data_IF_230877454689
#
_entry.id   IF_230877454689
#
_cell.length_a   1.000
_cell.length_b   1.000
_cell.length_c   1.000
_cell.angle_alpha   90.00
_cell.angle_beta   90.00
_cell.angle_gamma   90.00
#
_symmetry.space_group_name_H-M   'P 1'
#
loop_
_entity.id
_entity.type
_entity.pdbx_description
1 polymer ?
#
# COMPACT_ATOMS: atom_id res chain seq x y z
N UNK A 1 103.74 7.57 11.28
CA UNK A 1 103.05 7.72 12.84
C UNK A 1 101.51 7.84 12.30
N UNK A 2 101.34 8.22 11.21
CA UNK A 2 99.64 8.21 10.85
C UNK A 2 98.85 7.00 11.06
N UNK A 3 99.50 6.32 10.99
CA UNK A 3 98.31 4.55 11.04
C UNK A 3 98.28 3.86 12.62
N UNK A 4 99.00 4.48 13.29
CA UNK A 4 98.89 4.34 14.70
C UNK A 4 97.48 4.98 15.30
N UNK A 5 97.55 6.38 15.00
CA UNK A 5 96.39 6.79 15.62
C UNK A 5 95.12 7.14 14.79
N UNK A 6 94.87 6.20 13.36
CA UNK A 6 94.08 5.55 12.95
C UNK A 6 93.65 4.26 13.73
N UNK A 7 94.61 3.34 14.55
CA UNK A 7 94.08 2.31 15.13
C UNK A 7 93.02 2.59 16.52
N UNK A 8 93.97 3.53 16.74
CA UNK A 8 93.49 4.16 18.19
C UNK A 8 92.08 4.69 18.30
N UNK A 9 91.81 5.53 17.27
CA UNK A 9 90.73 6.27 16.48
C UNK A 9 89.56 5.03 16.59
N UNK A 10 89.94 3.79 15.93
CA UNK A 10 89.01 2.63 15.66
C UNK A 10 88.64 2.21 16.98
N UNK A 11 89.87 1.46 17.72
CA UNK A 11 89.49 1.45 19.02
C UNK A 11 88.84 1.52 20.14
N UNK A 12 89.05 3.08 20.12
CA UNK A 12 87.98 4.41 20.40
C UNK A 12 86.45 4.22 20.39
N UNK A 13 86.39 4.35 19.07
CA UNK A 13 85.07 4.18 18.44
C UNK A 13 84.20 2.97 18.83
N UNK A 14 84.59 1.70 19.03
CA UNK A 14 84.29 0.27 18.28
C UNK A 14 84.20 0.28 20.46
N UNK A 15 85.11 0.86 21.43
CA UNK A 15 84.63 1.03 22.59
C UNK A 15 83.21 1.53 23.50
N UNK A 16 83.27 3.22 22.51
CA UNK A 16 81.69 3.45 22.66
C UNK A 16 80.71 3.63 22.26
N UNK A 17 80.60 2.08 21.52
CA UNK A 17 79.30 1.40 20.77
C UNK A 17 78.95 0.55 22.01
N UNK A 18 79.92 -0.14 22.68
CA UNK A 18 80.03 -1.17 23.50
C UNK A 18 78.81 -0.34 25.00
N UNK A 19 78.88 0.67 25.20
CA UNK A 19 77.34 1.61 25.77
C UNK A 19 76.15 1.53 25.58
N UNK A 20 76.12 1.52 24.09
CA UNK A 20 74.43 1.71 24.00
C UNK A 20 73.72 0.51 24.76
N UNK A 21 72.96 1.25 25.71
CA UNK A 21 72.13 0.87 26.57
C UNK A 21 71.15 0.10 25.54
N UNK A 22 70.31 -1.03 25.53
CA UNK A 22 69.30 -1.45 24.44
C UNK A 22 68.30 -1.38 25.51
N UNK A 23 67.12 -0.96 24.50
CA UNK A 23 65.88 -0.69 24.79
C UNK A 23 65.48 -2.12 25.81
N UNK A 24 64.50 -1.94 26.64
CA UNK A 24 63.64 -3.24 27.08
C UNK A 24 63.29 -4.16 26.20
N UNK A 25 63.07 -4.87 25.88
CA UNK A 25 63.13 -6.42 25.20
C UNK A 25 61.59 -6.10 24.30
N UNK A 26 60.42 -5.95 25.28
CA UNK A 26 59.22 -5.44 24.79
C UNK A 26 58.75 -4.43 24.57
N UNK A 27 59.46 -3.17 24.52
CA UNK A 27 59.06 -2.11 24.69
C UNK A 27 58.51 -1.61 23.29
N UNK A 28 59.07 -2.01 22.10
CA UNK A 28 58.28 -1.82 20.87
C UNK A 28 56.97 -2.12 20.28
N UNK A 29 57.29 -3.55 20.89
CA UNK A 29 56.16 -4.59 20.26
C UNK A 29 55.06 -3.85 20.99
N UNK A 30 54.89 -3.73 22.58
CA UNK A 30 53.98 -2.61 23.15
C UNK A 30 53.66 -1.95 22.56
N UNK A 31 54.14 -0.68 22.49
CA UNK A 31 53.93 0.45 21.18
C UNK A 31 53.47 -0.35 20.19
N UNK A 32 54.10 -1.03 19.64
CA UNK A 32 53.16 -1.26 18.03
C UNK A 32 51.75 -1.76 18.17
N UNK A 33 51.76 -2.99 19.50
CA UNK A 33 50.32 -3.03 20.04
C UNK A 33 49.69 -2.36 20.12
N UNK A 34 49.75 -0.85 21.00
CA UNK A 34 49.07 0.02 21.66
C UNK A 34 48.48 0.91 20.56
N UNK A 35 49.49 1.21 19.44
CA UNK A 35 48.95 2.05 18.22
C UNK A 35 48.14 1.04 17.33
N UNK A 36 48.04 -0.15 17.45
CA UNK A 36 47.32 -0.88 16.44
C UNK A 36 45.97 -1.63 17.15
N UNK A 37 45.45 -1.43 18.53
CA UNK A 37 44.19 -1.30 19.16
C UNK A 37 44.08 0.15 19.12
N UNK A 38 44.83 0.96 19.02
CA UNK A 38 43.89 2.33 18.81
C UNK A 38 43.42 2.53 17.03
N UNK A 39 43.98 2.26 16.50
CA UNK A 39 43.55 2.34 15.08
C UNK A 39 42.08 0.96 14.75
N UNK A 40 42.41 0.10 15.64
CA UNK A 40 41.17 -0.84 15.50
C UNK A 40 39.86 0.13 16.14
N UNK A 41 39.69 1.18 16.83
CA UNK A 41 39.47 1.92 17.97
C UNK A 41 38.86 1.84 19.01
N UNK A 42 39.67 0.79 19.95
CA UNK A 42 40.18 0.66 21.12
C UNK A 42 39.71 1.73 22.01
N UNK A 43 40.44 2.81 22.21
CA UNK A 43 39.68 4.05 22.66
C UNK A 43 38.10 4.43 22.58
N UNK A 44 37.85 4.28 21.54
CA UNK A 44 36.03 4.54 21.29
C UNK A 44 35.52 3.49 21.49
N UNK A 45 35.61 2.21 21.07
CA UNK A 45 34.87 1.18 21.63
C UNK A 45 34.95 0.55 22.97
N UNK A 46 36.12 0.56 23.54
CA UNK A 46 36.61 0.19 25.00
C UNK A 46 37.64 1.30 25.89
N UNK A 47 36.80 2.33 25.65
CA UNK A 47 37.59 3.07 26.46
C UNK A 47 38.63 2.92 28.01
N UNK A 48 37.88 2.68 28.95
CA UNK A 48 38.31 1.92 30.13
C UNK A 48 39.24 0.79 29.99
N UNK A 49 39.13 -0.29 29.18
CA UNK A 49 40.32 -1.35 29.12
C UNK A 49 41.26 -0.62 28.35
N UNK A 50 41.30 0.16 26.98
CA UNK A 50 42.55 1.04 25.92
C UNK A 50 43.42 2.07 27.63
N UNK A 51 42.75 2.54 28.18
CA UNK A 51 42.97 3.17 29.00
C UNK A 51 44.15 2.91 30.28
N UNK A 52 43.56 1.19 30.56
CA UNK A 52 44.41 0.10 30.91
C UNK A 52 45.76 0.05 30.80
N UNK A 53 45.64 -0.75 29.04
CA UNK A 53 46.36 -0.75 28.35
C UNK A 53 47.93 0.51 28.60
N UNK A 54 47.39 1.25 28.19
CA UNK A 54 47.89 2.71 28.57
C UNK A 54 48.63 2.76 29.74
N UNK A 55 48.01 2.84 30.42
CA UNK A 55 48.72 2.89 32.11
C UNK A 55 50.03 1.79 32.02
N UNK A 56 49.69 0.45 31.79
CA UNK A 56 50.62 -0.38 32.04
C UNK A 56 52.05 -0.11 31.22
N UNK A 57 51.97 0.33 29.97
CA UNK A 57 52.60 0.63 29.05
C UNK A 57 53.58 2.17 29.42
N UNK A 58 53.07 3.09 29.94
CA UNK A 58 53.63 3.97 30.96
C UNK A 58 54.14 3.77 32.24
N UNK A 59 53.92 2.38 33.20
CA UNK A 59 54.61 1.96 34.34
C UNK A 59 55.43 1.87 33.59
N UNK A 60 55.69 0.70 32.85
CA UNK A 60 56.76 0.63 31.73
C UNK A 60 58.16 1.11 31.37
N UNK A 61 57.80 2.23 31.18
CA UNK A 61 58.13 3.21 30.46
C UNK A 61 58.92 4.01 31.64
N UNK A 62 58.54 4.31 33.01
CA UNK A 62 58.36 4.75 33.93
C UNK A 62 59.76 3.91 34.87
N UNK A 63 59.67 2.62 34.81
CA UNK A 63 60.67 1.67 35.27
C UNK A 63 61.77 1.93 34.12
N UNK A 64 61.69 2.02 32.96
CA UNK A 64 63.16 1.84 32.06
C UNK A 64 63.69 2.92 32.08
N UNK A 65 63.02 4.55 32.36
CA UNK A 65 63.88 5.19 32.96
C UNK A 65 64.25 5.51 34.00
N UNK A 66 64.02 5.27 35.06
CA UNK A 66 64.48 4.37 36.24
C UNK A 66 65.48 3.27 36.50
N UNK A 67 66.04 2.47 35.05
CA UNK A 67 67.23 1.83 34.42
C UNK A 67 66.53 0.53 35.42
N UNK A 68 65.71 0.11 35.76
CA UNK A 68 64.89 -0.79 36.45
C UNK A 68 64.28 -2.01 35.22
N UNK A 69 64.98 -2.57 34.85
CA UNK A 69 64.58 -3.07 33.53
C UNK A 69 63.97 -4.65 33.71
N UNK A 70 63.78 -5.10 34.50
CA UNK A 70 63.06 -6.10 34.96
C UNK A 70 61.76 -5.64 35.19
N UNK A 71 61.37 -5.05 36.06
CA UNK A 71 60.23 -4.51 36.46
C UNK A 71 60.04 -3.46 34.91
N UNK A 72 60.38 -3.31 34.41
CA UNK A 72 59.82 -2.46 32.86
C UNK A 72 59.37 -3.40 31.73
N UNK A 73 60.45 -4.58 31.83
CA UNK A 73 60.12 -5.81 30.73
C UNK A 73 58.48 -6.67 31.39
N UNK A 74 58.19 -6.46 32.74
CA UNK A 74 56.69 -7.07 33.35
C UNK A 74 56.14 -6.26 32.61
N UNK A 75 56.37 -5.22 32.51
CA UNK A 75 54.84 -3.68 32.60
C UNK A 75 54.76 -3.90 30.83
N UNK A 76 55.56 -4.05 29.92
CA UNK A 76 55.45 -4.01 28.57
C UNK A 76 54.59 -5.43 28.20
N UNK A 77 55.63 -6.62 28.93
CA UNK A 77 54.69 -8.09 28.64
C UNK A 77 53.08 -7.85 29.14
N UNK A 78 52.83 -6.98 29.87
CA UNK A 78 51.66 -7.02 31.00
C UNK A 78 50.59 -6.28 29.40
N UNK A 79 51.34 -5.17 28.89
CA UNK A 79 50.68 -4.47 28.13
C UNK A 79 50.40 -5.04 26.86
N UNK A 80 51.23 -6.01 26.55
CA UNK A 80 50.99 -6.62 25.01
C UNK A 80 49.50 -7.93 25.50
N UNK A 81 49.83 -8.47 26.71
CA UNK A 81 48.87 -9.13 27.31
C UNK A 81 47.34 -8.42 27.30
N UNK A 82 47.31 -7.66 27.66
CA UNK A 82 46.26 -6.40 27.49
C UNK A 82 45.51 -6.22 25.67
N UNK A 83 46.47 -5.85 25.12
CA UNK A 83 46.44 -5.48 23.87
C UNK A 83 45.97 -6.77 23.35
N UNK A 84 46.44 -8.53 23.31
CA UNK A 84 45.72 -9.44 22.81
C UNK A 84 44.25 -9.51 23.42
N UNK A 85 43.99 -9.43 24.42
CA UNK A 85 42.47 -9.38 25.10
C UNK A 85 41.96 -8.14 24.44
N UNK A 86 42.02 -7.07 24.74
CA UNK A 86 41.60 -6.25 24.28
C UNK A 86 41.11 -6.30 22.67
N UNK A 87 42.37 -6.57 21.89
CA UNK A 87 41.73 -7.13 20.30
C UNK A 87 40.63 -7.82 20.18
N UNK A 88 40.39 -9.18 20.87
CA UNK A 88 39.39 -9.72 20.90
C UNK A 88 38.46 -9.21 21.48
N UNK A 89 37.84 -8.62 22.15
CA UNK A 89 37.02 -8.09 22.72
C UNK A 89 36.13 -6.75 21.46
N UNK A 90 37.37 -5.96 20.97
CA UNK A 90 37.37 -5.03 19.94
C UNK A 90 36.47 -5.48 18.75
N UNK A 91 36.92 -7.28 18.51
CA UNK A 91 36.50 -7.93 17.62
C UNK A 91 34.82 -8.37 17.72
N UNK A 92 34.41 -8.95 18.73
CA UNK A 92 32.92 -8.95 19.30
C UNK A 92 32.64 -7.91 18.98
N UNK A 93 32.91 -6.69 19.54
CA UNK A 93 32.09 -5.87 19.81
C UNK A 93 31.51 -5.27 18.83
N UNK A 94 32.64 -5.39 17.36
CA UNK A 94 32.66 -4.82 15.81
C UNK A 94 31.35 -6.13 15.28
N UNK A 95 31.64 -6.99 15.44
CA UNK A 95 30.83 -8.26 15.17
C UNK A 95 29.44 -8.35 15.45
N UNK A 96 29.31 -8.07 16.97
CA UNK A 96 28.24 -7.43 17.50
C UNK A 96 27.24 -5.99 17.14
N UNK A 97 28.18 -5.38 16.28
CA UNK A 97 28.14 -4.08 15.86
C UNK A 97 27.09 -4.09 14.51
N UNK A 98 28.34 -5.22 13.73
CA UNK A 98 27.56 -5.27 12.25
C UNK A 98 26.45 -6.21 12.39
N UNK A 99 26.36 -6.95 13.49
CA UNK A 99 25.03 -7.66 13.02
C UNK A 99 24.15 -6.64 13.87
N UNK A 100 23.60 -5.87 14.37
CA UNK A 100 22.80 -4.99 14.90
C UNK A 100 22.73 -4.36 13.41
N UNK A 101 23.50 -3.67 12.71
CA UNK A 101 23.17 -2.63 11.24
C UNK A 101 22.58 -3.56 10.46
N UNK A 102 23.32 -4.67 10.11
CA UNK A 102 22.62 -5.91 9.37
C UNK A 102 20.87 -5.84 9.63
N UNK A 103 20.56 -6.07 10.92
CA UNK A 103 19.18 -6.47 10.92
C UNK A 103 18.44 -5.24 10.97
N UNK A 104 18.80 -4.27 11.51
CA UNK A 104 17.97 -2.97 11.24
C UNK A 104 18.20 -2.14 9.45
N UNK A 105 19.45 -2.91 8.87
CA UNK A 105 18.97 -2.93 7.24
C UNK A 105 17.89 -3.73 6.69
N UNK A 106 17.26 -5.00 7.50
CA UNK A 106 16.91 -5.94 7.09
C UNK A 106 15.45 -6.08 7.40
N UNK A 107 15.23 -4.76 8.79
CA UNK A 107 13.97 -4.70 9.19
C UNK A 107 13.62 -3.30 8.52
N UNK A 108 14.44 -2.57 8.00
CA UNK A 108 14.12 -1.35 7.29
C UNK A 108 13.74 -1.32 5.52
N UNK A 109 13.98 -2.46 5.18
CA UNK A 109 13.47 -3.27 3.73
C UNK A 109 12.77 -4.28 3.99
N UNK A 110 12.13 -4.73 4.90
CA UNK A 110 10.88 -5.58 5.34
C UNK A 110 9.80 -4.54 5.27
N UNK A 111 10.13 -2.72 5.86
CA UNK A 111 9.23 -2.20 5.75
C UNK A 111 8.59 -1.23 4.56
N UNK A 112 9.98 -1.26 3.61
CA UNK A 112 10.50 -0.79 2.67
C UNK A 112 9.18 -1.54 1.66
N UNK A 113 9.51 -2.53 1.61
CA UNK A 113 8.91 -3.96 1.14
C UNK A 113 6.97 -3.79 1.13
N UNK A 114 6.53 -3.88 2.49
CA UNK A 114 5.36 -3.93 2.91
C UNK A 114 4.84 -2.20 2.58
N UNK A 115 5.23 -1.48 2.86
CA UNK A 115 5.14 -0.02 1.99
C UNK A 115 4.29 -0.19 0.42
N UNK A 116 5.49 -0.63 0.18
CA UNK A 116 5.48 -0.87 -1.57
C UNK A 116 4.38 -1.38 -1.56
N UNK A 117 3.91 -2.93 -1.30
CA UNK A 117 2.64 -3.81 -1.48
C UNK A 117 1.23 -3.10 -0.67
N UNK A 118 1.24 -2.12 0.03
CA UNK A 118 0.62 -1.42 0.49
C UNK A 118 0.01 -0.67 -1.03
N UNK A 119 0.87 0.22 -1.18
CA UNK A 119 0.29 1.34 -2.28
C UNK A 119 -0.17 0.95 -3.53
N UNK A 120 0.94 -0.68 -3.60
CA UNK A 120 0.20 -1.69 -5.18
C UNK A 120 -1.32 -2.35 -4.91
N UNK A 121 -1.19 -2.80 -3.29
CA UNK A 121 -2.56 -3.08 -3.15
C UNK A 121 -4.10 -1.66 -3.04
N UNK A 122 -3.79 -0.65 -3.10
CA UNK A 122 -4.35 0.44 -2.93
C UNK A 122 -4.45 0.60 -4.23
N UNK A 123 -3.56 0.69 -5.41
CA UNK A 123 -3.79 0.97 -6.94
C UNK A 123 -4.45 0.10 -7.40
N UNK A 124 -4.58 -1.06 -7.08
CA UNK A 124 -5.51 -1.97 -7.96
C UNK A 124 -6.68 -1.95 -7.11
N UNK A 125 -7.23 -1.69 -5.59
CA UNK A 125 -8.28 -1.43 -5.03
C UNK A 125 -8.70 -0.64 -6.11
N UNK A 126 -8.56 0.62 -6.00
CA UNK A 126 -8.83 1.84 -7.16
C UNK A 126 -8.91 1.25 -8.40
N UNK A 127 -8.40 0.77 -9.38
CA UNK A 127 -8.15 0.47 -10.71
C UNK A 127 -9.53 -0.62 -10.69
N UNK A 128 -10.00 -1.26 -9.71
CA UNK A 128 -11.26 -2.11 -9.89
C UNK A 128 -12.25 -1.07 -9.43
N UNK A 129 -12.08 -0.62 -8.53
CA UNK A 129 -13.56 0.21 -8.56
C UNK A 129 -13.23 1.19 -10.00
N UNK A 130 -13.09 1.60 -10.36
CA UNK A 130 -12.69 2.31 -11.45
C UNK A 130 -13.18 1.60 -12.98
N UNK A 131 -12.58 0.59 -12.65
CA UNK A 131 -13.57 -1.11 -14.29
C UNK A 131 -14.82 -1.21 -13.83
N UNK A 132 -14.81 -1.51 -12.42
CA UNK A 132 -16.74 -1.80 -12.02
C UNK A 132 -17.54 -0.27 -12.46
N UNK A 133 -17.28 0.77 -12.05
CA UNK A 133 -17.73 2.09 -12.32
C UNK A 133 -18.34 2.03 -14.11
N UNK A 134 -16.69 1.79 -14.52
CA UNK A 134 -17.34 1.94 -15.75
C UNK A 134 -17.53 0.72 -16.29
N UNK A 135 -18.20 -0.54 -16.55
CA UNK A 135 -18.54 -1.82 -16.67
C UNK A 135 -20.75 -1.19 -15.97
N UNK A 136 -20.53 -0.57 -14.71
CA UNK A 136 -21.92 -0.04 -14.65
C UNK A 136 -22.45 0.86 -15.79
N UNK A 137 -21.44 2.28 -15.88
CA UNK A 137 -21.97 3.26 -16.67
C UNK A 137 -22.15 2.59 -18.51
N UNK A 138 -20.99 1.54 -18.71
CA UNK A 138 -21.58 1.10 -19.73
C UNK A 138 -22.66 0.41 -20.17
N UNK A 139 -23.24 -0.36 -18.98
CA UNK A 139 -24.67 -1.32 -18.90
C UNK A 139 -25.38 -0.47 -18.65
N UNK A 140 -25.51 1.06 -18.29
CA UNK A 140 -26.46 2.23 -18.17
C UNK A 140 -27.10 2.49 -19.55
N UNK A 141 -25.92 2.77 -19.90
CA UNK A 141 -25.69 3.17 -21.29
C UNK A 141 -26.21 2.29 -22.71
N UNK A 142 -26.24 0.89 -22.42
CA UNK A 142 -26.54 -0.09 -23.29
C UNK A 142 -28.28 -0.11 -23.08
N UNK A 143 -28.47 0.06 -21.90
CA UNK A 143 -29.77 -0.10 -21.71
C UNK A 143 -31.05 0.77 -22.17
N UNK A 144 -30.09 2.35 -21.80
CA UNK A 144 -30.53 3.37 -22.75
C UNK A 144 -30.68 3.36 -24.15
N UNK A 145 -29.51 3.25 -24.84
CA UNK A 145 -29.90 3.06 -25.95
C UNK A 145 -31.16 1.47 -26.40
N UNK A 146 -30.86 0.79 -25.96
CA UNK A 146 -32.06 0.08 -26.39
C UNK A 146 -33.28 0.33 -26.06
N UNK A 147 -34.09 0.99 -24.89
CA UNK A 147 -35.26 1.60 -24.58
C UNK A 147 -35.98 2.63 -25.94
N UNK A 148 -36.62 2.13 -26.28
CA UNK A 148 -37.25 2.90 -27.84
C UNK A 148 -38.53 3.71 -27.14
N UNK A 149 -38.53 5.16 -27.93
CA UNK A 149 -39.33 5.64 -27.19
C UNK A 149 -40.61 5.60 -27.25
N UNK A 150 -41.24 5.43 -26.13
CA UNK A 150 -43.05 5.01 -25.86
C UNK A 150 -43.78 6.19 -26.17
N UNK A 151 -43.90 5.69 -27.83
CA UNK A 151 -44.96 6.99 -28.44
C UNK A 151 -45.92 6.72 -27.30
N UNK A 152 -46.23 7.94 -27.43
CA UNK A 152 -47.25 8.32 -26.15
C UNK A 152 -48.58 8.49 -27.34
N UNK A 153 -49.26 7.65 -27.65
CA UNK A 153 -50.84 7.87 -28.37
C UNK A 153 -51.74 8.60 -27.54
N UNK A 154 -52.10 9.76 -28.37
CA UNK A 154 -52.94 10.53 -27.88
C UNK A 154 -54.22 10.31 -27.56
N UNK A 155 -54.65 10.16 -25.98
CA UNK A 155 -55.64 9.74 -25.39
C UNK A 155 -56.51 10.43 -25.37
N UNK A 156 -57.91 10.00 -26.03
CA UNK A 156 -58.96 10.60 -26.47
C UNK A 156 -59.85 10.55 -25.01
N UNK A 157 -60.65 11.95 -24.55
CA UNK A 157 -61.89 11.71 -23.77
C UNK A 157 -62.80 11.90 -24.09
N UNK A 158 -63.28 11.85 -25.50
CA UNK A 158 -64.55 11.37 -26.31
C UNK A 158 -64.51 11.27 -27.58
N UNK A 159 -65.36 10.16 -28.32
CA UNK A 159 -65.23 9.38 -29.40
C UNK A 159 -66.47 9.67 -29.83
N UNK A 160 -66.30 10.03 -31.65
CA UNK A 160 -67.53 10.16 -32.03
C UNK A 160 -67.83 9.18 -32.63
N UNK A 161 -69.03 8.53 -32.79
CA UNK A 161 -69.21 7.03 -33.34
C UNK A 161 -69.68 7.38 -34.75
N UNK A 162 -68.76 6.53 -35.47
CA UNK A 162 -68.38 6.71 -36.85
C UNK A 162 -69.70 5.16 -37.60
N UNK A 163 -70.01 5.25 -38.51
CA UNK A 163 -70.80 4.28 -39.66
C UNK A 163 -70.58 3.23 -39.53
N UNK A 164 -71.11 2.04 -38.90
CA UNK A 164 -70.51 0.78 -38.44
C UNK A 164 -69.92 0.34 -37.22
N UNK A 165 -69.62 1.57 -36.50
CA UNK A 165 -69.18 1.21 -35.27
C UNK A 165 -69.91 0.60 -34.19
N UNK A 166 -69.07 -0.06 -33.30
CA UNK A 166 -69.86 -0.71 -32.45
C UNK A 166 -68.74 -0.32 -30.87
N UNK A 167 -69.26 -0.37 -29.63
CA UNK A 167 -68.34 0.06 -28.54
C UNK A 167 -67.21 -1.14 -28.47
N UNK A 168 -67.35 -2.39 -29.02
CA UNK A 168 -65.72 -2.85 -28.86
C UNK A 168 -64.98 -2.73 -29.82
N UNK A 169 -65.32 -2.22 -31.12
CA UNK A 169 -64.96 -1.65 -31.87
C UNK A 169 -63.85 -0.48 -31.43
N UNK A 170 -64.76 0.28 -30.29
CA UNK A 170 -64.55 1.81 -30.09
C UNK A 170 -63.44 1.73 -29.30
N UNK A 171 -63.93 0.68 -28.25
CA UNK A 171 -62.50 0.49 -27.53
C UNK A 171 -61.62 -0.20 -27.86
N UNK A 172 -61.20 -0.80 -28.29
CA UNK A 172 -60.18 -1.30 -28.98
C UNK A 172 -59.33 -0.22 -29.47
N UNK A 173 -59.88 0.90 -29.55
CA UNK A 173 -58.82 2.25 -30.51
C UNK A 173 -57.79 2.12 -29.40
N UNK A 174 -56.25 2.13 -30.38
CA UNK A 174 -55.34 2.65 -28.87
C UNK A 174 -55.45 3.96 -28.31
N UNK A 175 -55.78 4.80 -28.89
CA UNK A 175 -56.35 6.02 -28.44
C UNK A 175 -57.23 6.03 -27.51
N UNK A 176 -58.19 5.04 -27.34
CA UNK A 176 -59.09 5.06 -26.21
C UNK A 176 -58.76 3.62 -25.33
N UNK A 177 -58.70 2.55 -25.45
CA UNK A 177 -57.79 1.59 -24.78
C UNK A 177 -57.04 0.27 -25.10
N UNK A 178 -57.18 0.08 -26.41
CA UNK A 178 -56.39 -0.15 -26.89
C UNK A 178 -57.23 -2.15 -26.56
N UNK A 179 -57.82 -2.13 -26.17
CA UNK A 179 -58.49 -3.68 -25.32
C UNK A 179 -60.10 -3.55 -26.06
N UNK A 180 -60.66 -4.49 -26.81
CA UNK A 180 -62.08 -4.91 -27.45
C UNK A 180 -63.14 -5.33 -26.09
N UNK A 181 -62.43 -5.98 -24.86
CA UNK A 181 -62.75 -6.14 -23.67
C UNK A 181 -63.56 -4.89 -22.84
N UNK A 182 -63.17 -3.84 -22.99
CA UNK A 182 -62.99 -2.68 -22.46
C UNK A 182 -64.42 -1.64 -23.05
N UNK A 183 -65.18 -1.60 -24.10
CA UNK A 183 -66.69 -1.22 -23.89
C UNK A 183 -67.18 -1.07 -22.98
N UNK A 184 -67.58 -2.09 -21.68
CA UNK A 184 -68.54 -1.99 -20.76
C UNK A 184 -68.15 -0.40 -19.92
N UNK A 185 -66.85 -0.17 -19.97
CA UNK A 185 -66.60 1.49 -19.18
C UNK A 185 -67.18 2.78 -20.03
N UNK A 186 -66.86 2.39 -21.60
CA UNK A 186 -67.71 3.38 -22.62
C UNK A 186 -69.44 3.33 -22.06
N UNK A 187 -70.11 2.36 -22.29
CA UNK A 187 -71.03 1.74 -21.85
C UNK A 187 -71.63 2.39 -20.62
N UNK A 188 -70.95 2.24 -19.51
CA UNK A 188 -70.95 2.43 -18.38
C UNK A 188 -71.40 4.34 -18.06
N UNK A 189 -70.24 5.01 -18.64
CA UNK A 189 -69.97 6.37 -18.37
C UNK A 189 -71.43 6.98 -19.20
N UNK A 190 -72.00 6.41 -20.93
CA UNK A 190 -72.36 6.73 -20.98
C UNK A 190 -74.41 6.08 -21.34
N UNK A 191 -75.08 5.65 -20.18
CA UNK A 191 -75.84 4.96 -19.86
C UNK A 191 -77.41 5.98 -20.00
N UNK A 192 -76.92 7.19 -20.10
CA UNK A 192 -77.49 8.16 -20.19
C UNK A 192 -78.24 8.52 -21.93
N UNK A 193 -77.26 8.02 -22.48
CA UNK A 193 -77.86 8.25 -24.30
C UNK A 193 -77.46 7.00 -24.78
N UNK A 194 -76.92 5.37 -24.08
CA UNK A 194 -76.99 4.31 -24.25
C UNK A 194 -78.41 3.20 -23.40
N UNK A 195 -79.43 3.20 -24.50
CA UNK A 195 -80.29 2.10 -23.45
C UNK A 195 -79.65 0.49 -23.74
N UNK A 196 -79.26 0.31 -25.01
CA UNK A 196 -78.80 -1.13 -25.61
C UNK A 196 -77.52 -0.50 -25.92
N UNK A 197 -76.46 -1.42 -25.33
CA UNK A 197 -75.50 -1.26 -26.03
C UNK A 197 -74.88 -2.07 -27.01
N UNK A 198 -75.60 -2.37 -28.06
CA UNK A 198 -75.68 -3.36 -29.52
C UNK A 198 -76.05 -1.72 -30.40
N UNK A 199 -76.57 -1.03 -29.68
CA UNK A 199 -77.35 0.43 -30.29
C UNK A 199 -76.97 1.24 -30.48
N UNK A 200 -75.74 1.27 -31.11
CA UNK A 200 -75.12 3.24 -30.99
C UNK A 200 -75.09 3.77 -32.77
N UNK A 201 -75.63 4.81 -33.00
CA UNK A 201 -75.75 5.70 -33.78
C UNK A 201 -74.71 6.50 -34.24
N UNK A 202 -74.10 6.53 -35.43
CA UNK A 202 -73.17 7.62 -35.94
C UNK A 202 -73.64 9.42 -35.77
N UNK A 203 -72.39 9.60 -35.25
CA UNK A 203 -72.86 11.30 -35.06
C UNK A 203 -72.64 11.11 -33.70
N UNK A 204 -72.77 9.92 -32.88
CA UNK A 204 -73.39 10.46 -31.54
C UNK A 204 -71.77 10.25 -30.57
N UNK A 205 -71.74 11.42 -29.76
CA UNK A 205 -70.28 11.48 -28.94
C UNK A 205 -70.57 10.91 -27.98
N UNK A 206 -69.74 9.82 -27.43
CA UNK A 206 -69.47 9.00 -26.05
C UNK A 206 -68.28 9.73 -25.38
N UNK A 207 -68.36 9.75 -24.27
CA UNK A 207 -67.68 9.89 -23.06
C UNK A 207 -66.37 8.80 -23.10
N UNK A 208 -65.29 9.19 -23.15
CA UNK A 208 -64.36 7.51 -22.76
C UNK A 208 -63.41 8.33 -21.40
N UNK A 209 -64.01 7.30 -20.42
CA UNK A 209 -63.59 7.44 -18.66
C UNK A 209 -62.10 7.11 -18.63
N UNK A 210 -61.49 8.00 -18.06
CA UNK A 210 -60.08 8.27 -17.68
C UNK A 210 -59.78 8.09 -16.01
N UNK A 211 -60.38 8.44 -15.33
CA UNK A 211 -60.15 8.03 -14.06
C UNK A 211 -60.78 6.84 -13.58
N UNK A 212 -60.40 5.75 -13.56
CA UNK A 212 -60.70 4.32 -13.31
C UNK A 212 -59.68 3.42 -12.62
N UNK A 213 -60.07 2.78 -11.96
CA UNK A 213 -58.91 2.17 -11.06
C UNK A 213 -58.60 0.93 -11.69
N UNK A 214 -57.93 0.05 -11.20
CA UNK A 214 -57.50 -1.32 -11.32
C UNK A 214 -58.38 -2.17 -11.52
N UNK A 215 -59.29 -1.94 -10.50
CA UNK A 215 -60.55 -2.96 -10.50
C UNK A 215 -61.81 -2.64 -11.58
N UNK A 216 -62.02 -1.45 -11.89
CA UNK A 216 -63.07 -1.51 -12.63
C UNK A 216 -62.86 -1.81 -14.35
N UNK A 217 -61.40 -2.15 -14.77
CA UNK A 217 -60.57 -2.62 -16.07
C UNK A 217 -60.90 -4.30 -15.46
N UNK A 218 -60.91 -4.92 -14.95
CA UNK A 218 -60.73 -5.85 -14.39
C UNK A 218 -62.79 -6.82 -14.98
N UNK A 219 -63.23 -5.70 -13.99
CA UNK A 219 -65.25 -5.58 -13.74
C UNK A 219 -65.22 -5.71 -15.27
N UNK A 220 -65.16 -4.69 -16.15
CA UNK A 220 -65.17 -4.59 -17.07
C UNK A 220 -65.13 -5.72 -18.43
N UNK A 221 -63.54 -6.17 -18.37
CA UNK A 221 -63.28 -7.31 -18.72
C UNK A 221 -64.62 -8.45 -18.59
N UNK A 222 -64.59 -8.89 -17.33
CA UNK A 222 -65.29 -10.01 -17.39
C UNK A 222 -66.87 -9.48 -17.92
N UNK A 223 -67.24 -8.47 -17.31
CA UNK A 223 -68.74 -7.79 -17.90
C UNK A 223 -68.22 -8.08 -19.44
N UNK A 224 -67.86 -7.55 -20.46
CA UNK A 224 -67.54 -8.01 -21.45
C UNK A 224 -67.39 -9.32 -22.13
N UNK A 225 -66.97 -10.29 -21.31
CA UNK A 225 -66.54 -11.91 -21.61
C UNK A 225 -68.41 -12.84 -21.29
N UNK A 226 -68.73 -12.02 -20.27
CA UNK A 226 -70.07 -13.23 -19.35
C UNK A 226 -71.39 -12.66 -21.15
N UNK A 227 -71.24 -11.40 -21.69
CA UNK A 227 -71.85 -10.60 -22.22
C UNK A 227 -71.23 -9.83 -23.96
N UNK A 228 -71.12 -11.14 -24.57
CA UNK A 228 -70.42 -10.70 -25.76
C UNK A 228 -71.09 -10.26 -26.44
N UNK A 229 -70.80 -8.83 -27.29
CA UNK A 229 -71.32 -7.82 -28.30
C UNK A 229 -70.27 -8.74 -29.78
N UNK A 230 -70.84 -9.09 -30.67
CA UNK A 230 -70.90 -9.83 -31.57
C UNK A 230 -71.10 -8.29 -32.98
#
# INVERSE_FOLDING_TARGET
MRLLGKFTALVLLLLAAACATHPPRFREEAMASLQHVQGEGGDTLLPSEFASMLDAFQKGESFSKQKKKEAAERYFSLTLLKGALLEKEILEENARRHEAAARLVQEQKRIALERRAREEAERLAKAREEAEAAIQKEAVEVVRKKAKPQKEIPQVSSHTVKRGESLPLIASQPEVYGDRNLWPLIYRANRDQIRDPRQIWPGQVLRVPRNLGRDDFSEARRYAQERPLR
#
